data_IF_208854122851
#
_entry.id   IF_208854122851
#
_cell.length_a   1.000
_cell.length_b   1.000
_cell.length_c   1.000
_cell.angle_alpha   90.00
_cell.angle_beta   90.00
_cell.angle_gamma   90.00
#
_symmetry.space_group_name_H-M   'P 1'
#
loop_
_entity.id
_entity.type
_entity.pdbx_description
1 polymer ?
#
# COMPACT_ATOMS: atom_id res chain seq x y z
N UNK A 1 -4.60 -32.69 -21.62
CA UNK A 1 -5.72 -33.07 -21.64
C UNK A 1 -5.68 -31.40 -20.51
N UNK A 2 -5.74 -30.10 -21.11
CA UNK A 2 -5.34 -29.00 -20.86
C UNK A 2 -6.84 -29.14 -19.43
N UNK A 3 -6.45 -28.43 -18.08
CA UNK A 3 -7.31 -28.47 -17.21
C UNK A 3 -8.22 -27.58 -17.54
N UNK A 4 -9.73 -28.05 -17.84
CA UNK A 4 -10.73 -26.90 -18.10
C UNK A 4 -10.86 -25.89 -16.72
N UNK A 5 -10.01 -24.60 -16.88
CA UNK A 5 -10.07 -23.40 -16.17
C UNK A 5 -11.81 -23.20 -16.32
N UNK A 6 -12.17 -23.44 -14.77
CA UNK A 6 -13.66 -23.53 -15.02
C UNK A 6 -13.67 -21.76 -15.52
N UNK A 7 -15.01 -21.23 -16.06
CA UNK A 7 -15.06 -19.95 -16.59
C UNK A 7 -15.06 -18.62 -15.59
N UNK A 8 -13.55 -18.87 -14.47
CA UNK A 8 -13.92 -17.45 -13.22
C UNK A 8 -13.96 -16.05 -14.04
N UNK A 9 -14.87 -15.19 -13.95
CA UNK A 9 -14.93 -13.82 -14.20
C UNK A 9 -14.86 -13.13 -13.39
N UNK A 10 -14.51 -12.03 -12.91
CA UNK A 10 -14.45 -11.17 -12.21
C UNK A 10 -15.66 -10.61 -12.25
N UNK A 11 -16.87 -10.78 -12.02
CA UNK A 11 -18.07 -10.09 -12.13
C UNK A 11 -18.10 -10.88 -13.56
N UNK A 12 -18.44 -11.44 -13.96
CA UNK A 12 -18.66 -11.67 -15.38
C UNK A 12 -17.93 -10.52 -16.44
N UNK A 13 -17.13 -9.58 -16.02
CA UNK A 13 -16.72 -8.44 -16.47
C UNK A 13 -14.93 -8.38 -16.92
N UNK A 14 -14.42 -9.51 -17.20
CA UNK A 14 -12.90 -9.85 -17.13
C UNK A 14 -12.79 -11.41 -17.08
N UNK A 15 -12.45 -12.17 -18.06
CA UNK A 15 -11.65 -13.12 -18.39
C UNK A 15 -10.17 -13.45 -18.25
N UNK A 16 -9.47 -13.92 -16.96
CA UNK A 16 -8.05 -13.78 -17.31
C UNK A 16 -7.55 -15.29 -18.24
N UNK A 17 -6.62 -15.00 -18.78
CA UNK A 17 -6.02 -15.43 -19.92
C UNK A 17 -4.72 -16.71 -19.57
N UNK A 18 -4.66 -16.02 -17.91
CA UNK A 18 -3.35 -16.78 -17.27
C UNK A 18 -3.36 -16.97 -16.24
N UNK A 19 -2.92 -18.11 -15.21
CA UNK A 19 -2.34 -18.50 -14.18
C UNK A 19 -2.71 -17.56 -13.11
N UNK A 20 -3.75 -16.43 -12.07
CA UNK A 20 -3.99 -15.06 -10.98
C UNK A 20 -4.35 -15.73 -10.11
N UNK A 21 -4.54 -16.80 -9.24
CA UNK A 21 -4.80 -17.13 -8.37
C UNK A 21 -4.25 -16.96 -7.43
N UNK A 22 -2.52 -16.88 -7.44
CA UNK A 22 -1.65 -16.72 -6.41
C UNK A 22 -2.16 -15.02 -6.39
N UNK A 23 -2.33 -14.06 -7.00
CA UNK A 23 -2.43 -12.69 -6.84
C UNK A 23 -3.53 -12.47 -6.61
N UNK A 24 -5.09 -13.23 -6.98
CA UNK A 24 -5.72 -12.77 -6.61
C UNK A 24 -6.34 -13.11 -4.95
N UNK A 25 -5.74 -14.48 -4.30
CA UNK A 25 -5.59 -14.58 -2.82
C UNK A 25 -4.89 -14.08 -2.06
N UNK A 26 -4.12 -12.83 -2.42
CA UNK A 26 -3.33 -12.19 -1.35
C UNK A 26 -4.44 -11.08 -0.60
N UNK A 27 -5.80 -10.93 -1.12
CA UNK A 27 -6.98 -10.57 -0.80
C UNK A 27 -7.64 -11.05 0.69
N UNK A 28 -6.93 -12.51 0.64
CA UNK A 28 -7.58 -13.26 1.59
C UNK A 28 -6.39 -12.66 2.62
N UNK A 29 -4.93 -12.82 2.57
CA UNK A 29 -4.24 -12.49 3.80
C UNK A 29 -4.27 -10.88 3.78
N UNK A 30 -4.92 -9.67 3.08
CA UNK A 30 -5.09 -8.59 3.62
C UNK A 30 -6.44 -8.40 4.51
N UNK A 31 -7.39 -9.37 4.10
CA UNK A 31 -8.36 -9.73 4.74
C UNK A 31 -8.48 -10.26 6.52
N UNK A 32 -7.14 -11.37 6.04
CA UNK A 32 -7.21 -11.71 7.79
C UNK A 32 -6.48 -10.91 8.75
N UNK A 33 -5.41 -9.63 8.12
CA UNK A 33 -5.08 -8.54 9.10
C UNK A 33 -5.61 -8.19 9.29
N UNK A 34 -6.75 -7.46 8.66
CA UNK A 34 -7.98 -6.74 8.81
C UNK A 34 -8.63 -7.38 10.12
N UNK A 35 -9.11 -8.32 9.78
CA UNK A 35 -9.60 -9.25 10.90
C UNK A 35 -9.07 -9.76 12.77
N UNK A 36 -7.77 -9.01 12.29
CA UNK A 36 -6.72 -9.20 13.99
C UNK A 36 -7.45 -8.49 14.81
N UNK A 37 -7.12 -8.94 15.91
CA UNK A 37 -7.35 -8.04 17.18
C UNK A 37 -6.73 -6.48 17.47
N UNK A 38 -7.55 -5.83 18.00
CA UNK A 38 -6.70 -4.04 18.02
C UNK A 38 -6.45 -4.49 19.16
N UNK A 39 -4.61 -5.11 19.50
CA UNK A 39 -3.78 -5.41 20.63
C UNK A 39 -2.47 -5.84 20.30
N UNK A 40 -1.58 -6.16 20.81
CA UNK A 40 -0.14 -6.41 20.31
C UNK A 40 0.06 -7.73 20.42
N UNK A 41 -1.33 -8.80 20.70
CA UNK A 41 -1.09 -10.33 19.99
C UNK A 41 -1.71 -10.00 18.55
N UNK A 42 -2.62 -9.05 18.22
CA UNK A 42 -3.07 -8.82 16.55
C UNK A 42 -2.20 -8.07 16.03
N UNK A 43 -1.17 -7.47 16.31
CA UNK A 43 -0.42 -7.01 15.48
C UNK A 43 0.94 -7.90 15.51
N UNK A 44 1.05 -8.77 15.89
CA UNK A 44 1.99 -9.75 15.61
C UNK A 44 1.56 -11.19 14.51
N UNK A 45 -0.03 -11.23 15.24
CA UNK A 45 -0.76 -11.98 14.18
C UNK A 45 -0.33 -11.49 12.26
N UNK A 46 -0.64 -9.62 12.57
CA UNK A 46 -0.62 -9.79 11.30
C UNK A 46 0.69 -9.42 10.35
N UNK A 47 1.59 -9.16 11.27
CA UNK A 47 2.81 -9.68 10.96
C UNK A 47 3.37 -10.98 10.35
N UNK A 48 2.73 -12.35 11.34
CA UNK A 48 2.62 -13.58 10.50
C UNK A 48 2.35 -13.39 9.07
N UNK A 49 0.79 -12.96 9.31
CA UNK A 49 0.13 -13.14 7.55
C UNK A 49 0.92 -12.13 6.96
N UNK A 50 1.54 -11.39 7.00
CA UNK A 50 2.59 -10.30 5.89
C UNK A 50 3.55 -11.25 5.84
N UNK A 51 4.22 -12.07 6.53
CA UNK A 51 5.45 -12.63 5.97
C UNK A 51 5.20 -13.76 5.45
N UNK A 52 4.27 -14.78 5.95
CA UNK A 52 4.10 -16.19 5.91
C UNK A 52 3.15 -16.57 5.02
N UNK A 53 1.79 -15.16 4.69
CA UNK A 53 1.07 -15.87 4.17
C UNK A 53 -0.18 -16.40 5.89
N UNK A 54 -1.80 -16.26 4.72
CA UNK A 54 -2.39 -17.28 6.10
C UNK A 54 -2.15 -18.79 6.00
N UNK A 55 -2.44 -19.52 7.16
CA UNK A 55 -2.05 -21.11 7.82
C UNK A 55 -3.34 -22.02 6.70
N UNK A 56 -2.40 -23.02 5.78
CA UNK A 56 -3.01 -23.85 4.76
C UNK A 56 -2.38 -23.41 3.62
N UNK A 57 -2.11 -22.41 2.78
CA UNK A 57 -0.88 -21.77 1.97
C UNK A 57 0.61 -22.51 1.97
N UNK A 58 0.60 -23.94 1.13
CA UNK A 58 1.58 -24.86 1.22
C UNK A 58 3.12 -24.71 0.36
N UNK A 59 3.13 -23.45 0.31
CA UNK A 59 4.14 -23.12 -0.75
C UNK A 59 4.80 -21.59 -0.38
N UNK A 60 4.76 -20.83 0.30
CA UNK A 60 5.08 -19.73 0.52
C UNK A 60 5.74 -18.64 0.08
N UNK A 61 5.14 -19.23 -1.30
CA UNK A 61 5.59 -18.63 -2.77
C UNK A 61 5.00 -17.00 -3.02
N UNK A 62 4.07 -16.73 -2.59
CA UNK A 62 3.57 -15.29 -2.51
C UNK A 62 3.10 -14.80 -1.48
N UNK A 63 3.42 -14.00 -0.93
CA UNK A 63 2.91 -13.15 0.39
C UNK A 63 3.11 -11.96 -0.24
N UNK A 64 2.32 -11.04 0.89
CA UNK A 64 2.34 -9.28 0.76
C UNK A 64 3.80 -9.00 0.32
N UNK A 65 4.51 -9.94 1.87
CA UNK A 65 5.68 -9.41 2.13
C UNK A 65 6.57 -10.05 0.58
N UNK A 66 6.62 -10.43 -0.15
CA UNK A 66 7.21 -10.71 -1.40
C UNK A 66 7.11 -9.73 -2.28
N UNK A 67 5.88 -9.46 -2.61
CA UNK A 67 5.76 -8.20 -3.28
C UNK A 67 6.05 -6.55 -2.48
N UNK A 68 5.98 -6.38 -1.49
CA UNK A 68 6.73 -5.66 -0.74
C UNK A 68 7.90 -5.18 -0.33
N UNK A 69 8.42 -6.31 -0.68
CA UNK A 69 10.32 -6.77 -0.23
C UNK A 69 11.03 -6.35 -1.93
N UNK A 70 10.19 -6.93 -2.84
CA UNK A 70 10.69 -6.80 -4.66
C UNK A 70 11.29 -7.88 -5.15
N UNK A 71 12.30 -8.40 -3.84
CA UNK A 71 13.82 -8.79 -4.64
C UNK A 71 13.27 -10.49 -5.46
N UNK A 72 12.16 -10.65 -5.71
CA UNK A 72 11.81 -11.92 -6.77
C UNK A 72 10.83 -11.54 -7.61
N UNK A 73 10.97 -10.25 -8.27
CA UNK A 73 9.54 -9.70 -8.83
C UNK A 73 10.33 -8.68 -9.84
N UNK A 74 9.73 -8.83 -11.39
CA UNK A 74 10.70 -8.12 -12.19
C UNK A 74 9.91 -7.23 -12.83
N UNK A 75 9.70 -6.03 -12.02
CA UNK A 75 9.14 -4.91 -12.73
C UNK A 75 9.96 -3.55 -13.07
N UNK A 76 11.67 -4.00 -13.41
CA UNK A 76 12.37 -3.08 -13.98
C UNK A 76 11.76 -2.09 -15.11
N UNK A 77 11.17 -2.83 -15.71
CA UNK A 77 10.09 -1.99 -16.95
C UNK A 77 9.29 -1.22 -16.21
N UNK A 78 8.85 -0.70 -15.31
CA UNK A 78 8.08 0.19 -14.59
C UNK A 78 8.30 1.39 -14.26
N UNK A 79 7.88 2.66 -15.10
CA UNK A 79 8.37 4.12 -14.93
C UNK A 79 7.79 4.09 -13.27
N UNK A 80 6.69 3.75 -13.18
CA UNK A 80 6.07 4.00 -11.59
C UNK A 80 6.86 3.25 -10.94
N UNK A 81 7.36 2.26 -10.47
CA UNK A 81 8.90 1.55 -9.70
C UNK A 81 9.20 2.18 -9.79
N UNK A 82 9.87 2.71 -10.86
CA UNK A 82 11.56 3.02 -10.70
C UNK A 82 11.41 4.73 -10.29
N UNK A 83 9.97 5.48 -10.57
CA UNK A 83 10.17 6.63 -9.75
C UNK A 83 10.23 6.69 -8.44
N UNK A 84 9.11 5.71 -7.95
CA UNK A 84 8.81 5.29 -6.09
C UNK A 84 10.10 4.57 -6.00
N UNK A 85 11.09 4.01 -6.77
CA UNK A 85 12.26 3.70 -5.63
C UNK A 85 13.24 5.37 -5.61
N UNK A 86 13.03 5.60 -6.84
CA UNK A 86 14.27 6.55 -6.90
C UNK A 86 13.92 7.83 -5.90
N UNK A 87 12.65 8.00 -5.90
CA UNK A 87 12.69 9.08 -4.89
C UNK A 87 12.39 8.65 -3.77
N UNK A 88 11.89 7.39 -3.17
CA UNK A 88 12.67 7.08 -1.54
C UNK A 88 14.05 6.15 -1.23
N UNK A 89 14.84 6.19 -2.59
CA UNK A 89 16.10 5.68 -2.38
C UNK A 89 16.38 4.41 -1.78
N UNK A 90 15.19 3.62 -2.27
CA UNK A 90 15.60 2.25 -2.09
C UNK A 90 14.13 1.09 -2.91
N UNK A 91 14.99 -0.26 -3.06
CA UNK A 91 13.92 -1.17 -3.92
C UNK A 91 13.05 -1.71 -3.06
N UNK A 92 12.93 -1.72 -1.58
CA UNK A 92 12.41 -2.68 -0.90
C UNK A 92 11.57 -1.49 0.21
N UNK A 93 11.10 -0.31 -0.51
CA UNK A 93 10.72 1.03 0.35
C UNK A 93 9.31 0.64 0.58
N UNK A 94 8.46 -0.13 0.34
CA UNK A 94 7.39 -0.34 0.56
C UNK A 94 7.51 -1.23 2.17
N UNK A 95 8.37 -2.55 1.77
CA UNK A 95 8.68 -3.40 2.74
C UNK A 95 9.33 -2.22 4.33
N UNK A 96 10.10 -1.58 4.13
CA UNK A 96 11.26 -0.86 4.97
C UNK A 96 10.09 0.16 6.02
N UNK A 97 8.78 0.71 4.81
CA UNK A 97 7.65 1.65 5.48
C UNK A 97 6.87 0.57 6.33
N UNK A 98 6.45 -0.86 6.09
CA UNK A 98 5.45 -1.49 6.46
C UNK A 98 5.93 -2.49 8.17
N UNK A 99 7.93 -2.67 7.76
CA UNK A 99 8.61 -3.20 9.36
C UNK A 99 8.54 -1.79 10.10
N UNK A 100 8.56 -0.27 9.57
CA UNK A 100 8.71 0.51 10.50
C UNK A 100 7.24 0.68 11.23
N UNK A 101 6.16 0.13 10.51
CA UNK A 101 4.92 0.55 11.04
C UNK A 101 4.54 -1.02 12.29
N UNK A 102 5.33 -2.09 11.81
CA UNK A 102 5.28 -3.07 12.83
C UNK A 102 5.83 -3.45 13.89
N UNK A 103 6.86 -2.56 14.15
CA UNK A 103 7.92 -2.35 15.03
C UNK A 103 7.33 -1.67 16.25
N UNK A 104 7.71 -2.12 17.02
CA UNK A 104 7.21 -1.85 18.78
C UNK A 104 8.58 -1.12 19.79
N UNK A 105 9.40 -0.87 18.90
CA UNK A 105 10.94 -0.91 19.42
C UNK A 105 11.59 0.86 18.69
N UNK A 106 12.78 0.77 18.80
CA UNK A 106 13.34 2.08 18.30
C UNK A 106 13.96 2.26 16.37
N UNK A 107 13.27 0.95 15.72
CA UNK A 107 13.43 0.77 14.53
C UNK A 107 11.54 1.03 14.07
N UNK A 108 11.07 2.14 14.84
CA UNK A 108 9.75 2.16 14.45
C UNK A 108 10.24 3.20 13.45
N UNK A 109 10.95 3.92 12.46
CA UNK A 109 11.55 5.12 11.84
C UNK A 109 12.06 4.44 10.34
N UNK A 110 11.69 5.24 9.32
CA UNK A 110 12.45 4.93 7.78
C UNK A 110 13.33 5.76 7.88
N UNK A 111 14.87 5.51 8.82
CA UNK A 111 15.51 6.40 8.65
C UNK A 111 16.22 6.19 7.30
N UNK A 112 16.58 5.11 6.19
CA UNK A 112 17.02 5.12 5.60
C UNK A 112 16.31 5.68 4.26
N UNK A 113 15.22 6.18 4.19
CA UNK A 113 14.78 6.96 2.76
C UNK A 113 15.19 7.88 2.62
N UNK A 114 15.43 8.58 1.49
CA UNK A 114 16.29 9.62 0.88
C UNK A 114 15.49 10.82 1.44
N UNK A 115 13.42 10.26 1.24
CA UNK A 115 12.97 11.56 1.48
C UNK A 115 11.58 10.66 1.81
N UNK A 116 10.89 11.22 2.34
CA UNK A 116 9.42 10.99 3.24
C UNK A 116 9.54 9.94 3.97
N UNK A 117 10.49 10.36 5.14
CA UNK A 117 10.96 9.95 6.59
C UNK A 117 9.70 9.56 7.52
N UNK A 118 9.38 8.59 7.95
CA UNK A 118 7.88 8.41 8.70
C UNK A 118 8.40 7.82 9.86
N UNK A 119 7.80 7.98 10.98
CA UNK A 119 8.53 8.22 12.35
C UNK A 119 6.82 7.76 13.33
N UNK A 120 6.61 6.12 13.11
CA UNK A 120 5.14 5.82 13.79
C UNK A 120 5.10 5.79 15.52
N UNK A 121 6.77 5.82 15.84
CA UNK A 121 7.04 6.32 17.24
C UNK A 121 6.53 7.28 17.83
N UNK A 122 5.79 8.41 16.69
CA UNK A 122 4.78 9.51 17.33
C UNK A 122 3.37 9.03 17.28
N UNK A 123 2.89 7.83 17.06
CA UNK A 123 1.91 7.52 17.55
C UNK A 123 2.06 6.55 19.04
N UNK A 124 0.50 7.00 19.30
CA UNK A 124 0.46 5.88 20.69
C UNK A 124 -1.12 5.06 20.64
N UNK A 125 -0.62 3.82 20.17
CA UNK A 125 -1.62 2.80 19.82
C UNK A 125 -1.48 1.62 18.75
N UNK A 126 -1.98 0.47 19.44
CA UNK A 126 -1.61 -0.52 18.71
C UNK A 126 -2.97 -0.11 16.90
N UNK A 127 -4.23 0.78 17.36
CA UNK A 127 -4.67 0.58 16.26
C UNK A 127 -4.52 1.41 15.06
N UNK A 128 -3.51 2.93 15.39
CA UNK A 128 -2.93 3.44 14.33
C UNK A 128 -1.98 2.62 13.44
N UNK A 129 -1.30 2.04 14.34
CA UNK A 129 -0.23 1.05 13.64
C UNK A 129 -1.24 -0.32 12.51
N UNK A 130 -1.94 -0.93 13.19
CA UNK A 130 -2.92 -1.69 12.19
C UNK A 130 -4.32 -0.99 10.70
N UNK A 131 -4.44 0.22 11.05
CA UNK A 131 -4.56 0.88 10.20
C UNK A 131 -3.51 1.37 9.17
N UNK A 132 -2.23 2.06 9.66
CA UNK A 132 -1.38 1.92 8.73
C UNK A 132 -1.08 0.80 8.06
N UNK A 133 -0.73 -0.32 8.43
CA UNK A 133 -0.25 -1.66 8.13
C UNK A 133 -1.09 -1.62 6.80
N UNK A 134 -3.22 -1.54 7.25
CA UNK A 134 -3.62 -2.34 6.11
C UNK A 134 -3.93 -1.08 4.92
N UNK A 135 -3.92 0.21 5.31
CA UNK A 135 -3.95 0.93 3.97
C UNK A 135 -2.54 0.88 3.51
N UNK A 136 -1.32 1.08 4.02
CA UNK A 136 -0.48 0.89 3.55
C UNK A 136 0.04 -0.44 2.56
N UNK A 137 -0.28 -1.97 3.30
CA UNK A 137 -0.55 -2.59 2.00
C UNK A 137 -1.31 -2.11 0.75
N UNK A 138 -2.45 -1.58 0.86
CA UNK A 138 -2.98 -1.22 -0.10
C UNK A 138 -2.38 -0.12 -1.20
N UNK A 139 -1.89 0.64 -0.36
CA UNK A 139 -1.50 2.02 -0.96
C UNK A 139 0.19 2.01 -1.33
N UNK A 140 0.96 1.32 -0.64
CA UNK A 140 1.90 1.13 -0.69
C UNK A 140 2.82 -0.04 -1.46
N UNK A 141 1.98 -0.87 -1.31
CA UNK A 141 2.08 -2.73 -1.44
C UNK A 141 1.42 -2.80 -3.19
N UNK A 142 -0.09 -3.18 -2.92
CA UNK A 142 -0.25 -3.46 -3.63
C UNK A 142 -0.92 -2.48 -4.82
N UNK A 143 -1.45 -0.66 -4.51
CA UNK A 143 -1.15 0.14 -5.46
C UNK A 143 0.09 0.18 -7.01
N UNK A 144 1.28 0.16 -6.42
CA UNK A 144 2.57 0.48 -7.23
C UNK A 144 2.70 -1.04 -8.14
N UNK A 145 2.37 -2.13 -7.11
CA UNK A 145 2.58 -3.17 -8.22
C UNK A 145 1.57 -3.82 -9.21
N UNK A 146 0.26 -3.10 -8.90
CA UNK A 146 -1.22 -3.43 -9.94
C UNK A 146 0.00 -2.33 -11.25
N UNK A 147 -0.10 -0.88 -10.88
CA UNK A 147 0.35 -0.05 -12.20
C UNK A 147 1.41 -0.32 -12.33
N UNK A 148 2.23 -1.17 -12.19
CA UNK A 148 4.00 -1.67 -12.07
C UNK A 148 3.61 -3.02 -12.99
N UNK A 149 2.66 -3.71 -12.95
CA UNK A 149 2.19 -4.67 -13.96
C UNK A 149 1.46 -4.45 -14.83
N UNK A 150 0.68 -3.33 -15.06
CA UNK A 150 0.57 -2.99 -16.55
C UNK A 150 1.04 -2.47 -17.77
N UNK A 151 2.22 -1.43 -16.40
CA UNK A 151 3.67 -0.74 -17.53
C UNK A 151 4.22 -1.76 -18.30
N UNK A 152 4.69 -3.15 -17.21
CA UNK A 152 5.52 -4.38 -18.08
C UNK A 152 4.88 -4.70 -18.73
N UNK A 153 3.69 -5.06 -18.63
CA UNK A 153 2.70 -5.51 -19.65
C UNK A 153 2.56 -4.88 -20.85
N UNK A 154 2.55 -3.36 -21.02
CA UNK A 154 2.90 -2.07 -21.94
C UNK A 154 4.54 -2.76 -22.68
N UNK A 155 5.85 -2.66 -21.99
CA UNK A 155 6.59 -2.65 -22.22
C UNK A 155 7.11 -4.29 -23.26
N UNK A 156 6.40 -4.96 -22.59
CA UNK A 156 6.32 -6.27 -22.88
C UNK A 156 6.00 -6.60 -24.58
N UNK A 157 5.26 -5.69 -24.54
CA UNK A 157 3.88 -5.79 -25.91
C UNK A 157 4.93 -6.01 -27.00
N UNK A 158 4.27 -6.62 -27.99
CA UNK A 158 4.79 -6.85 -29.72
C UNK A 158 4.37 -6.48 -30.46
N UNK A 159 3.89 -5.81 -31.33
CA UNK A 159 3.60 -5.60 -32.44
C UNK A 159 3.46 -6.90 -33.77
N UNK A 160 2.38 -7.38 -33.91
CA UNK A 160 2.36 -8.67 -34.74
C UNK A 160 2.58 -9.74 -33.91
N UNK A 161 2.98 -9.76 -32.50
CA UNK A 161 2.22 -10.72 -32.08
C UNK A 161 1.19 -10.90 -31.36
N UNK A 162 0.20 -12.41 -31.99
CA UNK A 162 -0.78 -12.51 -31.50
C UNK A 162 -1.35 -13.03 -30.37
N UNK A 163 0.14 -13.73 -29.92
CA UNK A 163 -0.30 -13.99 -28.35
C UNK A 163 0.20 -13.74 -27.11
N UNK A 164 1.15 -12.53 -27.65
CA UNK A 164 1.56 -11.37 -26.07
C UNK A 164 1.50 -12.12 -25.16
N UNK A 165 2.10 -13.22 -24.76
CA UNK A 165 1.89 -14.36 -23.41
C UNK A 165 2.20 -13.59 -22.55
N UNK A 166 3.62 -13.31 -22.53
CA UNK A 166 4.14 -12.36 -21.17
C UNK A 166 3.34 -11.10 -20.73
N UNK A 167 2.96 -10.52 -21.90
CA UNK A 167 2.22 -9.11 -22.00
C UNK A 167 1.29 -9.26 -21.06
N UNK A 168 0.43 -10.49 -21.41
CA UNK A 168 -1.06 -10.60 -20.85
C UNK A 168 -1.06 -11.28 -19.26
N UNK A 169 -0.21 -11.82 -19.19
CA UNK A 169 0.39 -12.81 -18.22
C UNK A 169 0.55 -11.29 -16.82
N UNK A 170 1.04 -10.33 -17.33
CA UNK A 170 1.45 -9.21 -16.32
C UNK A 170 0.25 -8.47 -16.27
N UNK A 171 -0.49 -8.52 -17.25
CA UNK A 171 -1.71 -7.68 -17.30
C UNK A 171 -2.59 -8.20 -16.59
N UNK A 172 -3.06 -9.77 -16.28
CA UNK A 172 -4.10 -10.44 -15.79
C UNK A 172 -3.42 -10.72 -14.30
N UNK A 173 -2.24 -10.62 -14.21
CA UNK A 173 -1.95 -10.27 -12.76
C UNK A 173 -2.04 -9.02 -12.27
N UNK A 174 -2.38 -8.09 -12.67
CA UNK A 174 -3.00 -6.41 -12.03
C UNK A 174 -3.83 -6.27 -11.79
N UNK A 175 -4.67 -6.79 -12.67
CA UNK A 175 -5.96 -7.08 -12.95
C UNK A 175 -6.45 -7.75 -11.24
N UNK A 176 -6.34 -9.01 -11.02
CA UNK A 176 -6.23 -9.64 -10.63
C UNK A 176 -6.15 -9.31 -8.89
N UNK A 177 -4.33 -8.91 -9.02
CA UNK A 177 -3.93 -7.90 -7.67
C UNK A 177 -5.34 -6.79 -7.17
N UNK A 178 -5.50 -6.15 -8.32
CA UNK A 178 -6.32 -5.17 -8.63
C UNK A 178 -7.92 -5.21 -7.76
N UNK A 179 -8.53 -6.48 -8.35
CA UNK A 179 -9.86 -6.98 -7.80
C UNK A 179 -9.86 -8.52 -6.44
N UNK A 180 -9.31 -9.28 -6.55
CA UNK A 180 -9.02 -10.13 -5.38
C UNK A 180 -9.74 -11.36 -5.49
N UNK A 181 -9.41 -12.45 -4.90
CA UNK A 181 -10.51 -13.19 -5.00
C UNK A 181 -12.01 -13.26 -4.91
N UNK A 182 -12.56 -12.85 -4.19
CA UNK A 182 -13.64 -12.53 -3.48
C UNK A 182 -14.55 -12.01 -5.15
N UNK A 183 -13.78 -10.77 -5.77
CA UNK A 183 -14.47 -10.50 -6.57
C UNK A 183 -14.27 -11.53 -7.76
N UNK A 184 -13.34 -12.08 -8.12
CA UNK A 184 -12.93 -13.35 -8.78
C UNK A 184 -14.11 -14.44 -8.67
N UNK A 185 -14.76 -14.83 -7.82
CA UNK A 185 -15.35 -16.14 -7.18
C UNK A 185 -16.68 -15.40 -7.48
N UNK A 186 -17.41 -14.26 -7.84
CA UNK A 186 -18.42 -13.25 -7.32
C UNK A 186 -19.11 -13.47 -5.96
N UNK A 187 -18.14 -13.62 -4.93
CA UNK A 187 -18.78 -13.91 -3.30
C UNK A 187 -18.68 -12.43 -2.67
N UNK A 188 -18.29 -11.11 -3.03
CA UNK A 188 -18.02 -9.90 -2.81
C UNK A 188 -16.94 -9.13 -3.33
N UNK A 189 -16.95 -7.91 -2.44
CA UNK A 189 -16.13 -6.91 -3.14
C UNK A 189 -14.67 -7.03 -2.74
N UNK A 190 -14.50 -7.78 -1.49
CA UNK A 190 -12.79 -8.27 -1.17
C UNK A 190 -12.22 -7.28 0.13
N UNK A 191 -11.41 -7.23 0.04
CA UNK A 191 -10.23 -6.36 0.64
C UNK A 191 -8.96 -5.62 0.25
N UNK A 192 -9.11 -6.48 -1.21
CA UNK A 192 -8.10 -5.31 -2.12
C UNK A 192 -8.52 -3.76 -2.59
N UNK A 193 -7.43 -3.45 -3.46
CA UNK A 193 -8.52 -1.80 -4.16
C UNK A 193 -9.68 -1.88 -5.07
N UNK A 194 -9.91 -3.01 -5.48
CA UNK A 194 -11.71 -2.86 -5.55
C UNK A 194 -12.06 -2.20 -4.09
N UNK A 195 -11.85 -3.14 -2.94
CA UNK A 195 -12.65 -3.04 -1.97
C UNK A 195 -12.94 -1.69 -1.40
N UNK A 196 -11.70 -1.03 -1.90
CA UNK A 196 -11.42 -0.13 -1.03
C UNK A 196 -12.01 1.57 -1.85
N UNK A 197 -12.49 1.38 -3.49
CA UNK A 197 -12.93 2.11 -4.24
C UNK A 197 -14.76 1.88 -3.65
N UNK A 198 -14.83 0.78 -3.71
CA UNK A 198 -16.24 0.34 -2.92
C UNK A 198 -16.87 1.10 -1.84
N UNK A 199 -15.69 1.07 -0.68
CA UNK A 199 -15.67 1.53 0.40
C UNK A 199 -16.06 3.05 0.72
N UNK A 200 -15.14 3.72 -0.45
CA UNK A 200 -15.42 4.92 -0.29
C UNK A 200 -16.08 5.83 -1.33
N UNK A 201 -16.69 4.88 -2.37
CA UNK A 201 -17.84 5.55 -3.10
C UNK A 201 -19.07 6.50 -2.70
N UNK A 202 -19.60 5.33 -1.00
CA UNK A 202 -20.68 5.91 -0.57
C UNK A 202 -19.82 7.62 0.36
N UNK A 203 -19.03 7.46 0.67
CA UNK A 203 -18.54 8.51 1.55
C UNK A 203 -18.20 9.84 0.86
N UNK A 204 -17.96 9.91 -0.25
CA UNK A 204 -17.68 10.95 -1.64
C UNK A 204 -18.93 11.45 -2.34
N UNK A 205 -19.82 10.41 -2.47
CA UNK A 205 -21.43 10.98 -2.94
C UNK A 205 -20.97 9.91 -4.41
N UNK A 206 -20.34 9.30 -4.24
CA UNK A 206 -19.96 9.14 -5.78
C UNK A 206 -20.21 7.23 -6.11
N UNK A 207 -21.15 6.82 -5.26
CA UNK A 207 -21.67 5.30 -6.23
C UNK A 207 -22.40 6.11 -7.36
N UNK A 208 -22.11 4.84 -7.98
CA UNK A 208 -23.88 4.24 -8.72
C UNK A 208 -24.44 3.36 -8.93
N UNK A 209 -25.29 2.73 -9.04
CA UNK A 209 -26.83 1.71 -8.77
C UNK A 209 -26.34 0.34 -8.04
N UNK A 210 -24.79 0.31 -8.26
CA UNK A 210 -24.45 -1.18 -7.45
C UNK A 210 -22.73 -1.60 -7.36
N UNK A 211 -21.67 -0.35 -7.42
CA UNK A 211 -20.61 0.08 -7.17
C UNK A 211 -19.81 1.14 -7.68
N UNK A 212 -18.84 1.47 -6.92
CA UNK A 212 -18.46 2.26 -7.37
C UNK A 212 -18.16 2.28 -9.43
N UNK A 213 -17.96 3.80 -8.98
CA UNK A 213 -18.18 3.90 -10.79
C UNK A 213 -16.79 3.80 -11.54
N UNK A 214 -15.50 3.87 -10.64
CA UNK A 214 -14.26 3.81 -11.08
C UNK A 214 -13.82 2.07 -11.04
N UNK A 215 -14.57 1.91 -10.37
CA UNK A 215 -14.40 -0.11 -10.52
C UNK A 215 -14.92 -0.52 -12.24
N UNK A 216 -16.37 0.51 -12.42
CA UNK A 216 -16.57 -0.24 -13.45
C UNK A 216 -15.86 0.27 -14.68
N UNK A 217 -15.42 1.89 -15.05
CA UNK A 217 -14.65 2.34 -15.72
C UNK A 217 -13.36 1.53 -15.69
N UNK A 218 -12.98 1.21 -14.67
CA UNK A 218 -11.49 0.46 -14.46
C UNK A 218 -11.13 -1.48 -15.17
N UNK A 219 -12.73 -1.75 -14.94
CA UNK A 219 -12.90 -2.90 -15.69
C UNK A 219 -13.14 -3.15 -17.21
N UNK A 220 -13.96 -1.96 -17.41
CA UNK A 220 -14.00 -1.40 -19.24
C UNK A 220 -12.40 -1.22 -19.62
N UNK A 221 -11.73 -0.51 -19.27
CA UNK A 221 -10.56 -0.47 -19.12
C UNK A 221 -9.65 -1.54 -19.13
N UNK A 222 -9.52 -2.77 -18.53
CA UNK A 222 -8.85 -3.88 -18.70
C UNK A 222 -9.27 -4.73 -19.59
N UNK A 223 -10.41 -5.15 -19.98
CA UNK A 223 -10.60 -5.71 -21.11
C UNK A 223 -10.45 -5.38 -22.19
N UNK A 224 -10.45 -3.53 -22.45
CA UNK A 224 -9.90 -3.29 -23.54
C UNK A 224 -8.24 -2.90 -23.74
N UNK A 225 -7.76 -2.83 -23.07
CA UNK A 225 -6.31 -3.25 -22.73
C UNK A 225 -6.17 -5.19 -22.92
N UNK A 226 -6.84 -5.81 -22.70
CA UNK A 226 -6.57 -7.20 -23.04
C UNK A 226 -6.53 -7.92 -24.48
N UNK A 227 -7.92 -7.17 -24.68
CA UNK A 227 -7.97 -6.77 -26.45
C UNK A 227 -6.77 -6.44 -27.13
N UNK A 228 -6.63 -5.30 -27.18
CA UNK A 228 -5.16 -4.37 -27.26
C UNK A 228 -4.40 -5.31 -27.64
N UNK A 229 -3.91 -6.04 -26.50
CA UNK A 229 -2.72 -6.80 -26.03
C UNK A 229 -2.85 -8.18 -26.99
N UNK A 230 -3.79 -8.66 -27.40
CA UNK A 230 -4.35 -9.64 -28.03
C UNK A 230 -4.13 -8.92 -29.74
N UNK A 231 -4.53 -8.37 -29.97
CA UNK A 231 -4.51 -7.43 -31.34
C UNK A 231 -3.20 -6.69 -31.51
N UNK A 232 -1.95 -6.86 -30.76
CA UNK A 232 -0.77 -6.04 -31.04
C UNK A 232 -0.68 -4.59 -31.31
N UNK A 233 -1.84 -4.28 -30.42
CA UNK A 233 -2.04 -3.00 -29.98
C UNK A 233 -1.34 -2.33 -29.19
N UNK A 234 -0.03 -1.82 -29.42
CA UNK A 234 1.21 -1.49 -27.86
C UNK A 234 0.83 -0.07 -27.59
N UNK A 235 0.42 0.57 -28.69
CA UNK A 235 0.11 2.22 -28.60
C UNK A 235 -1.23 2.44 -27.85
N UNK A 236 -2.00 1.84 -28.43
CA UNK A 236 -3.49 1.66 -27.49
C UNK A 236 -3.50 1.27 -26.02
N UNK A 237 -2.61 0.05 -25.55
CA UNK A 237 -2.14 -0.28 -24.42
C UNK A 237 -1.49 0.61 -23.83
N UNK A 238 -0.29 1.49 -23.66
CA UNK A 238 -0.16 2.10 -23.42
C UNK A 238 -0.92 3.80 -22.89
N UNK A 239 -1.71 4.27 -23.59
CA UNK A 239 -2.52 5.27 -23.71
C UNK A 239 -3.55 4.76 -22.63
N UNK A 240 -3.91 3.34 -22.54
CA UNK A 240 -5.00 2.54 -21.75
C UNK A 240 -4.37 2.68 -20.03
N UNK A 241 -2.81 2.32 -20.05
CA UNK A 241 -2.19 2.33 -18.96
C UNK A 241 -2.19 3.72 -17.92
N UNK A 242 -1.97 4.89 -19.02
CA UNK A 242 -1.84 5.85 -18.60
C UNK A 242 -3.26 7.00 -17.89
N UNK A 243 -4.57 6.26 -18.25
CA UNK A 243 -5.81 6.40 -17.80
C UNK A 243 -6.03 5.58 -16.76
N UNK A 244 -5.28 4.50 -16.82
CA UNK A 244 -5.99 3.33 -15.68
C UNK A 244 -4.93 4.19 -14.02
N UNK A 245 -3.70 4.15 -14.32
CA UNK A 245 -3.12 5.07 -13.29
C UNK A 245 -3.70 6.37 -13.02
N UNK A 246 -4.35 7.21 -13.51
CA UNK A 246 -4.79 8.28 -13.02
C UNK A 246 -6.20 8.35 -12.42
N UNK A 247 -6.75 7.32 -12.61
CA UNK A 247 -8.08 6.32 -12.40
C UNK A 247 -7.97 5.65 -10.58
N UNK A 248 -6.89 5.02 -10.71
CA UNK A 248 -6.26 4.28 -9.49
C UNK A 248 -5.41 5.47 -8.64
N UNK A 249 -5.46 6.43 -8.80
CA UNK A 249 -4.90 7.64 -7.88
C UNK A 249 -6.27 7.81 -7.16
N UNK A 250 -7.64 7.86 -7.69
CA UNK A 250 -8.87 9.04 -6.97
C UNK A 250 -8.60 7.74 -5.58
N UNK A 251 -8.90 6.38 -5.19
CA UNK A 251 -9.38 5.58 -3.96
C UNK A 251 -7.91 6.04 -2.91
N UNK A 252 -6.67 6.53 -3.15
CA UNK A 252 -5.98 6.89 -2.58
C UNK A 252 -6.07 8.90 -2.29
N UNK A 253 -6.27 9.03 -3.18
CA UNK A 253 -6.74 10.72 -2.67
C UNK A 253 -7.80 10.78 -1.73
N UNK A 254 -9.25 10.41 -1.96
CA UNK A 254 -10.45 9.70 -1.11
C UNK A 254 -9.93 9.51 0.05
N UNK A 255 -9.16 8.43 0.39
CA UNK A 255 -8.73 7.97 1.30
C UNK A 255 -7.89 8.97 1.97
N UNK A 256 -6.70 9.64 1.84
CA UNK A 256 -6.47 10.51 2.04
C UNK A 256 -6.98 11.63 2.67
N UNK A 257 -8.13 12.39 1.89
CA UNK A 257 -9.08 13.48 2.26
C UNK A 257 -9.93 13.13 3.56
N UNK A 258 -10.28 11.57 3.51
CA UNK A 258 -11.07 10.81 4.55
C UNK A 258 -10.65 10.60 5.89
N UNK A 259 -9.51 10.27 5.82
CA UNK A 259 -8.52 10.10 7.00
C UNK A 259 -7.98 11.54 7.46
N UNK A 260 -8.08 12.94 6.64
CA UNK A 260 -7.74 14.16 7.60
C UNK A 260 -8.69 14.73 8.11
N UNK A 261 -9.81 15.00 7.25
CA UNK A 261 -11.72 14.66 7.76
C UNK A 261 -11.40 14.29 8.82
N UNK A 262 -11.43 13.13 9.19
CA UNK A 262 -11.94 12.48 10.48
C UNK A 262 -10.64 13.28 11.37
N UNK A 263 -9.24 13.56 11.40
CA UNK A 263 -8.49 13.87 12.05
C UNK A 263 -8.97 15.55 12.38
N UNK A 264 -9.00 16.14 11.09
CA UNK A 264 -10.06 17.42 11.96
C UNK A 264 -11.07 17.86 12.77
N UNK A 265 -11.92 16.80 11.99
CA UNK A 265 -13.27 16.58 13.60
C UNK A 265 -12.76 16.04 14.89
N UNK A 266 -11.51 15.96 15.40
CA UNK A 266 -10.87 15.61 16.64
C UNK A 266 -11.82 13.94 16.41
N UNK A 267 -12.29 13.44 15.81
CA UNK A 267 -12.78 11.83 15.93
C UNK A 267 -13.90 11.74 16.66
N UNK A 268 -14.54 12.73 17.05
CA UNK A 268 -16.05 12.99 18.05
C UNK A 268 -17.12 12.66 17.15
N UNK A 269 -17.12 12.76 15.76
CA UNK A 269 -18.46 12.92 15.43
C UNK A 269 -18.54 11.55 14.17
N UNK A 270 -19.93 11.08 14.72
CA UNK A 270 -20.43 9.86 13.53
C UNK A 270 -20.12 10.10 12.20
N UNK A 271 -19.48 8.75 11.72
CA UNK A 271 -18.39 8.93 10.19
C UNK A 271 -19.86 9.11 9.13
N UNK A 272 -19.63 10.24 8.12
CA UNK A 272 -20.15 10.33 6.67
C UNK A 272 -20.43 9.11 6.13
N UNK A 273 -21.54 8.68 6.26
CA UNK A 273 -22.21 7.51 5.29
C UNK A 273 -21.63 6.23 5.67
N UNK A 274 -21.34 6.00 6.78
CA UNK A 274 -20.80 4.55 7.37
C UNK A 274 -22.21 4.09 9.11
N UNK A 275 -21.82 3.41 9.05
CA UNK A 275 -22.51 2.74 10.31
C UNK A 275 -21.92 2.41 11.20
N UNK A 276 -20.40 2.52 11.09
CA UNK A 276 -19.22 2.45 12.20
C UNK A 276 -18.71 3.18 12.74
N UNK A 277 -18.26 2.90 13.95
CA UNK A 277 -17.45 4.30 14.35
C UNK A 277 -15.78 4.33 14.06
N UNK A 278 -15.56 5.45 13.18
CA UNK A 278 -14.30 5.64 12.34
C UNK A 278 -13.47 5.83 13.71
N UNK A 279 -11.94 5.40 14.45
CA UNK A 279 -11.92 5.95 15.63
C UNK A 279 -10.48 7.20 15.34
N UNK A 280 -10.24 8.05 15.74
CA UNK A 280 -9.09 9.07 15.32
C UNK A 280 -8.10 8.22 14.96
N UNK A 281 -7.77 7.63 15.92
CA UNK A 281 -6.15 6.58 16.27
C UNK A 281 -6.16 6.07 14.65
N UNK A 282 -7.27 5.11 14.52
CA UNK A 282 -6.90 4.72 13.28
C UNK A 282 -6.79 6.34 11.84
N UNK A 283 -7.36 7.12 11.86
CA UNK A 283 -7.34 7.97 10.94
C UNK A 283 -5.58 8.87 10.85
N UNK A 284 -5.18 8.15 12.10
CA UNK A 284 -3.68 8.89 12.26
C UNK A 284 -2.76 7.79 11.06
N UNK A 285 -3.18 6.76 11.31
CA UNK A 285 -2.25 5.02 10.28
C UNK A 285 -2.70 5.54 8.92
N UNK A 286 -4.34 5.70 8.86
CA UNK A 286 -4.61 5.93 7.25
C UNK A 286 -4.27 7.03 6.55
N UNK A 287 -3.87 8.38 6.80
CA UNK A 287 -3.31 9.25 7.03
C UNK A 287 -1.59 9.06 6.57
N UNK A 288 -1.01 8.57 7.12
CA UNK A 288 0.57 8.11 7.21
C UNK A 288 0.81 7.50 5.72
N UNK A 289 -0.67 6.08 5.38
CA UNK A 289 -0.20 5.18 4.72
C UNK A 289 -0.48 6.13 2.91
N UNK A 290 -1.85 7.16 2.91
CA UNK A 290 -2.47 7.55 1.86
C UNK A 290 -1.44 8.59 1.97
N UNK A 291 -0.90 9.32 2.73
CA UNK A 291 -0.12 10.69 2.25
C UNK A 291 1.16 10.39 2.21
N UNK A 292 1.24 8.90 2.37
CA UNK A 292 3.05 8.67 1.94
C UNK A 292 3.19 8.05 0.60
N UNK A 293 1.71 7.27 0.04
CA UNK A 293 1.87 6.66 -1.43
C UNK A 293 1.85 8.19 -2.08
N UNK A 294 0.67 8.80 -2.18
CA UNK A 294 0.46 10.36 -2.84
C UNK A 294 1.93 11.25 -2.75
N UNK A 295 2.87 11.39 -1.87
CA UNK A 295 3.67 12.37 -1.31
C UNK A 295 4.55 12.09 -2.37
N UNK A 296 5.17 11.49 -3.51
CA UNK A 296 6.16 11.57 -4.23
C UNK A 296 5.95 12.26 -5.33
N UNK A 297 4.46 12.05 -5.50
CA UNK A 297 3.85 12.89 -6.65
C UNK A 297 3.07 14.11 -6.56
N UNK A 298 2.86 14.42 -5.54
CA UNK A 298 2.50 15.91 -4.34
C UNK A 298 3.85 16.58 -4.91
N UNK A 299 5.26 16.27 -4.25
CA UNK A 299 5.95 16.53 -4.51
C UNK A 299 6.85 16.86 -5.77
N UNK A 300 6.24 16.08 -6.95
CA UNK A 300 6.49 16.44 -8.16
C UNK A 300 5.45 17.30 -8.96
N UNK A 301 4.21 17.83 -8.52
CA UNK A 301 3.54 18.44 -9.08
C UNK A 301 3.71 20.04 -8.25
N UNK A 302 4.31 20.01 -7.12
CA UNK A 302 4.41 21.34 -6.40
C UNK A 302 5.44 20.83 -5.08
N UNK A 303 6.46 21.45 -4.72
CA UNK A 303 6.87 21.06 -3.31
C UNK A 303 6.53 21.70 -2.34
N UNK A 304 6.56 22.37 -2.44
CA UNK A 304 5.09 23.00 -1.41
C UNK A 304 4.20 22.66 -1.11
N UNK A 305 2.96 21.51 -1.87
CA UNK A 305 1.96 21.18 -1.72
C UNK A 305 2.37 19.63 -1.61
N UNK A 306 3.06 19.07 -1.64
CA UNK A 306 4.16 17.92 -0.89
C UNK A 306 4.19 18.04 0.43
N UNK A 307 4.96 19.08 0.49
CA UNK A 307 5.36 19.61 2.37
C UNK A 307 3.95 19.91 3.28
N UNK A 308 2.77 20.24 2.56
CA UNK A 308 1.69 20.28 3.23
C UNK A 308 1.42 18.49 3.75
N UNK A 309 1.21 17.88 2.28
CA UNK A 309 0.88 16.81 2.71
C UNK A 309 2.13 15.96 3.62
N UNK A 310 2.94 16.09 4.05
CA UNK A 310 3.91 15.66 4.53
C UNK A 310 3.42 16.38 5.93
N UNK A 311 3.18 17.57 6.04
CA UNK A 311 3.22 17.81 7.32
C UNK A 311 1.70 17.39 8.02
N UNK A 312 0.79 17.20 7.02
CA UNK A 312 -0.99 17.46 7.72
C UNK A 312 -0.46 15.34 7.37
N UNK A 313 -0.21 14.85 7.03
CA UNK A 313 -0.70 13.22 7.01
C UNK A 313 0.45 12.79 7.81
N UNK A 314 1.43 13.12 7.87
CA UNK A 314 2.51 12.22 8.71
C UNK A 314 2.54 11.97 10.12
N UNK A 315 2.79 10.66 10.88
CA UNK A 315 2.52 10.79 11.75
C UNK A 315 3.22 11.53 13.14
N UNK A 316 4.31 12.11 12.64
CA UNK A 316 5.06 13.22 13.38
C UNK A 316 4.41 14.38 13.71
N UNK A 317 3.76 14.89 12.53
CA UNK A 317 2.94 16.49 12.24
C UNK A 317 1.54 16.42 12.14
N UNK A 318 0.91 15.54 12.12
CA UNK A 318 -0.66 15.04 11.48
C UNK A 318 -1.61 15.94 12.63
N UNK A 319 -1.25 15.77 13.97
CA UNK A 319 -2.13 16.28 15.10
C UNK A 319 -3.13 16.98 14.76
N UNK A 320 -2.70 18.10 13.90
CA UNK A 320 -3.75 19.27 13.52
C UNK A 320 -4.04 19.70 12.28
N UNK A 321 -4.15 18.49 11.69
CA UNK A 321 -4.39 18.16 10.37
C UNK A 321 -5.54 19.15 9.51
N UNK A 322 -5.78 19.78 8.37
CA UNK A 322 -6.80 20.30 8.35
C UNK A 322 -7.26 19.89 6.61
N UNK A 323 -8.18 19.44 6.61
CA UNK A 323 -9.12 19.12 5.63
C UNK A 323 -9.16 20.14 4.58
N UNK A 324 -9.23 21.18 4.87
CA UNK A 324 -9.36 22.12 3.91
C UNK A 324 -7.72 23.00 3.09
N UNK A 325 -6.82 22.43 3.96
CA UNK A 325 -5.72 22.60 3.58
C UNK A 325 -5.16 21.61 2.21
N UNK A 326 -5.25 20.65 3.21
CA UNK A 326 -4.54 18.97 2.31
C UNK A 326 -5.70 18.84 0.92
N UNK A 327 -6.59 19.30 1.33
CA UNK A 327 -7.91 19.25 -0.11
C UNK A 327 -7.23 20.63 -1.09
N UNK A 328 -7.46 21.49 -0.79
CA UNK A 328 -6.54 22.41 -1.32
C UNK A 328 -5.39 22.12 -2.22
N UNK A 329 -4.29 21.40 -1.32
CA UNK A 329 -3.12 20.90 -2.30
C UNK A 329 -3.52 19.72 -2.62
N UNK A 330 -4.13 19.07 -2.51
CA UNK A 330 -4.82 17.72 -3.94
C UNK A 330 -5.19 18.05 -4.89
N UNK A 331 -6.07 19.41 -4.79
CA UNK A 331 -6.99 20.00 -6.02
C UNK A 331 -5.99 20.83 -7.11
N UNK A 332 -4.99 21.48 -6.43
CA UNK A 332 -4.08 21.91 -7.31
C UNK A 332 -3.25 21.23 -8.17
N UNK A 333 -3.05 19.50 -7.65
CA UNK A 333 -2.47 18.82 -8.34
C UNK A 333 -3.06 17.88 -9.28
N UNK A 334 -4.68 17.91 -9.71
CA UNK A 334 -5.48 17.13 -9.74
C UNK A 334 -5.13 17.35 -11.62
N UNK A 335 -4.68 18.65 -12.36
CA UNK A 335 -3.81 18.50 -13.76
C UNK A 335 -2.98 17.67 -13.60
N UNK A 336 -2.00 17.78 -12.86
CA UNK A 336 -0.36 16.99 -12.82
C UNK A 336 -1.25 15.24 -12.66
N UNK A 337 -1.78 15.26 -12.38
CA UNK A 337 -2.25 13.88 -12.51
C UNK A 337 -3.58 13.18 -13.32
N UNK A 338 -3.65 14.10 -13.72
CA UNK A 338 -4.28 13.87 -15.08
C UNK A 338 -5.69 13.22 -14.68
N UNK A 339 -6.56 13.76 -13.53
CA UNK A 339 -7.82 13.25 -12.54
C UNK A 339 -8.40 14.25 -12.91
N UNK A 340 -10.11 14.29 -13.05
CA UNK A 340 -11.04 14.94 -13.45
C UNK A 340 -11.48 15.24 -11.78
N UNK A 341 -11.84 16.53 -11.21
CA UNK A 341 -12.25 16.39 -9.79
C UNK A 341 -13.62 15.96 -9.34
N UNK A 342 -14.49 15.42 -10.80
CA UNK A 342 -15.70 14.94 -11.13
C UNK A 342 -15.82 13.37 -10.18
N UNK A 343 -14.36 12.74 -10.11
CA UNK A 343 -13.97 11.54 -9.80
C UNK A 343 -14.05 11.23 -8.40
N UNK A 344 -13.52 12.55 -7.79
CA UNK A 344 -13.02 12.38 -6.64
C UNK A 344 -14.67 12.89 -5.47
N UNK A 345 -15.03 13.90 -5.83
CA UNK A 345 -16.10 13.86 -4.88
C UNK A 345 -15.84 14.95 -3.87
N UNK A 346 -16.83 14.84 -2.99
CA UNK A 346 -16.83 15.51 -1.72
C UNK A 346 -18.00 14.52 -0.38
N UNK A 347 -17.22 15.10 0.47
CA UNK A 347 -17.30 14.39 1.85
C UNK A 347 -18.77 14.48 2.16
N UNK A 348 -20.02 13.43 2.24
CA UNK A 348 -21.39 14.11 2.45
C UNK A 348 -21.75 13.26 3.31
N UNK A 349 -21.58 14.74 5.00
CA UNK A 349 -22.18 14.52 5.77
C UNK A 349 -23.45 14.17 6.35
N UNK A 350 -23.79 13.05 6.91
CA UNK A 350 -25.35 12.92 7.24
C UNK A 350 -26.47 13.88 7.81
N UNK A 351 -26.15 15.25 8.38
CA UNK A 351 -26.59 16.19 8.52
C UNK A 351 -26.62 17.42 7.73
N UNK A 352 -26.11 17.53 6.75
CA UNK A 352 -25.98 18.80 5.95
C UNK A 352 -26.89 19.39 5.53
N UNK A 353 -27.68 20.65 6.25
CA UNK A 353 -28.86 21.64 5.32
C UNK A 353 -27.90 21.41 3.90
N UNK A 354 -29.49 22.00 3.27
CA UNK A 354 -28.51 22.63 1.93
C UNK A 354 -27.79 23.62 1.75
N UNK A 355 -26.76 23.61 1.59
CA UNK A 355 -25.89 24.32 1.18
C UNK A 355 -25.80 25.38 -0.04
N UNK A 356 -26.52 26.44 -0.05
CA UNK A 356 -26.12 27.21 -1.31
C UNK A 356 -25.01 27.15 -2.22
N UNK A 357 -24.83 27.32 -3.19
CA UNK A 357 -24.06 26.93 -4.30
C UNK A 357 -22.59 27.35 -4.00
N UNK A 358 -21.52 26.92 -4.11
CA UNK A 358 -20.37 27.18 -3.75
C UNK A 358 -19.96 28.65 -4.16
N UNK A 359 -19.47 29.71 -3.26
CA UNK A 359 -19.11 30.79 -3.27
C UNK A 359 -17.75 31.07 -3.97
N UNK A 360 -17.06 31.71 -4.70
CA UNK A 360 -15.85 31.06 -5.40
C UNK A 360 -14.75 32.09 -4.40
N UNK A 361 -14.00 31.19 -3.97
CA UNK A 361 -13.05 31.70 -2.86
C UNK A 361 -12.31 33.07 -3.40
N UNK A 362 -11.74 34.23 -2.41
CA UNK A 362 -11.05 35.00 -2.63
C UNK A 362 -9.59 34.78 -3.16
N UNK A 363 -9.29 35.42 -4.25
CA UNK A 363 -8.31 35.36 -4.95
C UNK A 363 -6.75 35.82 -4.64
N UNK A 364 -6.97 35.88 -3.02
CA UNK A 364 -5.59 36.41 -2.48
C UNK A 364 -5.32 35.55 -1.53
N UNK A 365 -4.04 35.03 -1.56
CA UNK A 365 -2.82 34.33 -1.49
C UNK A 365 -1.99 33.37 -2.43
N UNK A 366 -1.99 34.06 -3.45
CA UNK A 366 -0.65 33.72 -4.50
C UNK A 366 0.65 34.40 -4.19
N UNK A 367 1.13 33.73 -3.75
CA UNK A 367 3.09 34.47 -3.69
C UNK A 367 3.14 34.49 -5.57
N UNK A 368 3.40 36.07 -5.15
CA UNK A 368 3.92 36.81 -6.75
C UNK A 368 5.21 36.07 -7.26
N UNK A 369 5.03 35.57 -8.83
CA UNK A 369 6.69 35.05 -9.53
C UNK A 369 7.17 36.39 -9.38
N UNK A 370 8.53 36.50 -9.65
CA UNK A 370 9.17 37.29 -9.67
C UNK A 370 9.79 37.57 -11.63
N UNK A 371 9.25 39.17 -11.81
CA UNK A 371 9.39 39.56 -12.92
C UNK A 371 11.08 38.74 -13.82
N UNK A 372 10.90 39.24 -15.02
CA UNK A 372 11.97 38.95 -15.76
C UNK A 372 13.08 39.91 -15.90
N UNK A 373 14.28 40.26 -15.75
CA UNK A 373 15.08 41.28 -16.07
C UNK A 373 15.90 40.67 -17.60
N UNK A 374 15.86 41.55 -18.30
CA UNK A 374 16.96 40.84 -19.91
C UNK A 374 18.05 42.27 -19.31
N UNK A 375 19.29 41.67 -20.39
CA UNK A 375 20.22 41.82 -20.90
C UNK A 375 22.03 41.31 -19.97
N UNK A 376 22.41 40.84 -20.72
CA UNK A 376 23.45 40.71 -21.98
C UNK A 376 24.72 41.27 -22.04
N UNK A 377 25.51 40.13 -22.22
CA UNK A 377 26.93 40.44 -23.28
C UNK A 377 27.54 38.84 -23.47
N UNK A 378 27.69 38.38 -24.56
CA UNK A 378 28.41 38.23 -25.80
C UNK A 378 29.87 38.76 -25.14
N UNK A 379 30.45 37.40 -25.45
CA UNK A 379 31.95 36.86 -26.38
C UNK A 379 31.84 35.28 -26.63
N UNK A 380 31.77 35.15 -28.22
CA UNK A 380 32.57 34.81 -29.48
C UNK A 380 33.88 33.56 -28.75
N UNK A 381 33.35 32.66 -29.94
CA UNK A 381 34.21 32.26 -31.16
C UNK A 381 35.29 31.58 -30.22
N UNK A 382 35.99 30.05 -30.81
CA UNK A 382 36.06 29.59 -31.75
C UNK A 382 36.35 28.05 -32.03
N UNK A 383 35.96 27.58 -33.41
CA UNK A 383 35.65 26.46 -34.27
C UNK A 383 37.49 25.44 -33.82
N UNK A 384 37.36 24.38 -34.15
CA UNK A 384 37.98 23.29 -34.93
C UNK A 384 37.42 21.81 -34.37
N UNK A 385 37.14 20.86 -35.18
CA UNK A 385 37.71 20.00 -36.25
C UNK A 385 38.17 18.73 -35.55
N UNK A 386 37.55 17.71 -36.00
CA UNK A 386 37.04 16.34 -36.35
C UNK A 386 38.52 16.06 -37.01
N UNK A 387 39.35 14.70 -36.79
CA UNK A 387 38.93 13.73 -38.07
C UNK A 387 38.44 12.25 -37.65
N UNK A 388 37.84 11.70 -38.51
CA UNK A 388 37.68 10.38 -39.10
C UNK A 388 38.45 8.89 -38.00
N UNK A 389 37.57 8.12 -37.77
CA UNK A 389 37.85 6.39 -38.27
C UNK A 389 39.05 5.76 -38.14
N UNK A 390 39.28 4.48 -37.68
CA UNK A 390 39.52 2.93 -38.26
C UNK A 390 38.55 1.56 -37.65
N UNK A 391 38.07 1.24 -38.28
CA UNK A 391 37.78 -0.36 -38.31
C UNK A 391 39.37 -0.87 -37.40
N UNK A 392 38.53 -2.19 -36.84
CA UNK A 392 39.24 -3.25 -37.38
C UNK A 392 38.16 -4.80 -36.40
N UNK A 393 38.04 -5.79 -37.32
CA UNK A 393 37.46 -7.12 -36.94
C UNK A 393 38.10 -8.10 -36.13
N UNK A 394 37.82 -8.95 -35.91
CA UNK A 394 37.88 -10.46 -35.68
C UNK A 394 38.40 -11.07 -34.38
N UNK A 395 37.65 -12.06 -33.91
CA UNK A 395 37.79 -13.52 -33.49
C UNK A 395 37.78 -13.88 -32.18
N UNK A 396 36.34 -14.54 -31.73
CA UNK A 396 36.80 -15.75 -31.00
C UNK A 396 37.82 -16.72 -30.38
N UNK A 397 37.55 -16.65 -29.28
CA UNK A 397 37.88 -17.97 -28.69
C UNK A 397 37.82 -17.79 -26.86
N UNK A 398 36.97 -18.49 -26.45
CA UNK A 398 37.22 -19.05 -24.45
C UNK A 398 35.55 -19.51 -24.53
N UNK A 399 35.06 -20.43 -24.45
CA UNK A 399 34.28 -21.63 -24.20
C UNK A 399 34.84 -22.00 -23.53
N UNK A 400 34.65 -22.62 -22.19
CA UNK A 400 35.25 -23.96 -20.77
C UNK A 400 36.09 -22.52 -19.92
N UNK A 401 35.24 -21.48 -19.10
CA UNK A 401 35.46 -21.52 -17.52
C UNK A 401 34.30 -20.94 -17.05
N UNK A 402 33.25 -20.75 -17.78
CA UNK A 402 31.82 -20.31 -17.25
C UNK A 402 31.46 -20.70 -16.06
N UNK A 403 31.14 -22.10 -16.29
CA UNK A 403 30.33 -23.21 -15.25
C UNK A 403 30.70 -23.13 -13.88
N UNK A 404 32.00 -23.05 -13.84
CA UNK A 404 32.84 -22.81 -12.35
C UNK A 404 31.85 -21.60 -11.60
N UNK A 405 32.48 -20.63 -12.54
CA UNK A 405 32.08 -19.35 -11.52
C UNK A 405 30.30 -19.17 -11.63
N UNK A 406 30.02 -19.77 -12.93
CA UNK A 406 28.02 -19.51 -12.89
C UNK A 406 27.80 -20.21 -11.27
N UNK A 407 28.22 -21.69 -11.09
CA UNK A 407 27.59 -22.44 -9.84
C UNK A 407 28.37 -21.98 -8.12
N UNK A 408 29.48 -21.37 -8.28
CA UNK A 408 29.99 -20.48 -7.22
C UNK A 408 29.28 -19.76 -6.96
N UNK A 409 28.83 -18.38 -8.28
CA UNK A 409 27.59 -17.21 -7.58
C UNK A 409 26.49 -17.94 -7.39
N UNK A 410 25.51 -18.71 -8.08
CA UNK A 410 24.45 -19.96 -7.75
C UNK A 410 24.19 -19.67 -6.10
N UNK A 411 25.84 -20.77 -5.92
CA UNK A 411 26.10 -21.08 -4.40
C UNK A 411 26.13 -20.25 -3.35
N UNK A 412 26.47 -19.23 -4.04
CA UNK A 412 26.84 -18.35 -3.12
C UNK A 412 25.40 -17.11 -2.72
N UNK A 413 24.87 -17.26 -3.86
CA UNK A 413 23.24 -16.55 -3.92
C UNK A 413 22.70 -17.46 -2.78
N UNK A 414 22.50 -19.17 -2.96
CA UNK A 414 21.56 -19.95 -2.20
C UNK A 414 22.34 -20.07 -0.45
N UNK A 415 23.94 -19.46 -0.25
CA UNK A 415 24.11 -19.10 1.03
C UNK A 415 23.45 -18.08 1.71
N UNK A 416 23.53 -16.77 0.61
CA UNK A 416 23.29 -15.93 1.16
C UNK A 416 21.61 -15.43 1.46
N UNK A 417 20.91 -16.09 0.39
CA UNK A 417 19.53 -16.61 0.98
C UNK A 417 18.62 -17.46 2.28
N UNK A 418 19.80 -18.78 2.21
CA UNK A 418 19.93 -19.73 3.23
C UNK A 418 20.46 -18.39 4.73
N UNK A 419 21.58 -17.80 4.72
CA UNK A 419 21.70 -17.00 5.62
C UNK A 419 20.51 -15.62 6.10
N UNK A 420 19.81 -15.13 4.67
CA UNK A 420 18.69 -14.45 5.18
C UNK A 420 17.52 -14.88 5.74
N UNK A 421 17.49 -16.37 5.50
CA UNK A 421 16.10 -16.98 5.89
C UNK A 421 16.48 -17.31 7.53
N UNK A 422 17.61 -17.98 8.00
CA UNK A 422 18.28 -18.12 9.20
C UNK A 422 18.28 -17.27 10.01
N UNK A 423 19.05 -15.80 9.43
CA UNK A 423 18.51 -14.43 10.61
C UNK A 423 17.18 -13.88 10.54
N UNK A 424 16.31 -14.37 9.62
CA UNK A 424 15.18 -13.51 10.18
C UNK A 424 14.16 -15.19 11.13
N UNK A 425 14.86 -16.22 10.40
CA UNK A 425 14.07 -17.22 11.85
C UNK A 425 14.75 -16.99 13.01
N UNK A 426 15.77 -16.20 13.35
CA UNK A 426 16.64 -15.40 14.46
C UNK A 426 15.54 -14.39 14.70
N UNK A 427 14.89 -13.60 13.97
CA UNK A 427 14.83 -12.42 14.40
C UNK A 427 13.28 -12.23 14.78
N UNK A 428 12.82 -13.09 13.98
CA UNK A 428 11.39 -13.54 14.37
C UNK A 428 11.37 -14.22 15.85
N UNK A 429 12.48 -15.16 16.25
CA UNK A 429 12.65 -15.89 17.51
C UNK A 429 13.09 -14.86 18.49
N UNK A 430 13.53 -13.77 18.24
CA UNK A 430 14.22 -12.69 18.96
C UNK A 430 12.86 -12.03 19.27
N UNK A 431 11.99 -11.54 18.27
CA UNK A 431 10.62 -10.56 18.18
C UNK A 431 9.74 -11.41 19.20
N UNK A 432 9.14 -12.67 19.09
CA UNK A 432 8.47 -13.52 19.68
C UNK A 432 9.15 -13.68 21.05
N UNK A 433 10.48 -14.22 21.37
CA UNK A 433 10.96 -14.11 23.30
C UNK A 433 10.57 -12.87 23.67
N UNK A 434 10.78 -11.71 22.77
CA UNK A 434 10.98 -10.40 23.72
C UNK A 434 9.46 -9.88 23.91
N UNK A 435 8.46 -10.67 23.53
CA UNK A 435 6.85 -10.74 24.04
C UNK A 435 6.30 -11.25 24.60
N UNK A 436 7.04 -12.65 24.79
CA UNK A 436 6.53 -13.92 26.14
C UNK A 436 7.03 -13.04 27.08
N UNK A 437 8.26 -12.36 27.30
CA UNK A 437 8.59 -12.19 28.41
C UNK A 437 7.72 -10.47 29.15
N UNK A 438 7.19 -9.97 28.62
CA UNK A 438 6.14 -8.84 28.80
C UNK A 438 5.22 -9.54 29.77
N UNK A 439 4.65 -10.97 29.25
CA UNK A 439 3.80 -11.67 29.91
C UNK A 439 3.79 -11.86 31.33
N UNK A 440 5.34 -11.95 31.66
CA UNK A 440 5.61 -12.29 33.08
C UNK A 440 5.81 -11.00 33.86
N UNK A 441 5.91 -9.76 33.51
CA UNK A 441 6.41 -8.73 34.49
C UNK A 441 5.26 -8.23 34.70
N UNK A 442 4.04 -8.47 34.14
CA UNK A 442 2.66 -7.17 34.52
C UNK A 442 1.96 -8.61 35.80
N UNK A 443 2.42 -9.78 35.63
CA UNK A 443 2.00 -10.73 36.84
C UNK A 443 2.64 -10.93 38.20
N UNK A 444 4.11 -9.85 37.82
CA UNK A 444 4.73 -9.83 39.37
C UNK A 444 4.45 -8.31 39.98
N UNK A 445 3.91 -7.56 39.57
CA UNK A 445 3.59 -6.55 40.09
C UNK A 445 2.16 -6.02 40.47
N UNK A 446 1.18 -7.17 40.99
CA UNK A 446 0.04 -7.41 41.50
C UNK A 446 0.37 -8.01 42.69
N UNK A 447 0.99 -8.76 43.08
CA UNK A 447 1.56 -9.74 44.26
C UNK A 447 2.41 -9.18 45.44
N UNK A 448 2.23 -8.16 46.28
CA UNK A 448 3.10 -7.86 47.44
C UNK A 448 2.44 -6.85 47.89
N UNK A 449 1.76 -7.45 49.03
CA UNK A 449 0.98 -6.10 50.13
C UNK A 449 -0.19 -7.47 50.48
N UNK A 450 -0.01 -8.22 51.75
CA UNK A 450 0.17 -7.40 53.10
C UNK A 450 0.28 -9.08 54.33
N UNK A 451 1.12 -9.31 54.59
CA UNK A 451 1.40 -10.28 55.84
C UNK A 451 2.04 -9.63 57.34
N UNK A 452 1.25 -9.94 58.06
CA UNK A 452 1.48 -9.31 59.31
C UNK A 452 -0.02 -9.35 60.23
N UNK A 453 -0.22 -10.02 61.36
CA UNK A 453 0.46 -10.92 62.42
C UNK A 453 -0.59 -11.48 63.35
N UNK A 454 -0.70 -12.86 64.23
CA UNK A 454 -1.17 -12.63 65.55
C UNK A 454 -2.28 -13.69 65.44
N UNK A 455 -1.77 -14.99 66.34
CA UNK A 455 -3.13 -15.43 66.50
C UNK A 455 -3.28 -15.51 68.50
N UNK A 456 -3.96 -15.90 68.96
CA UNK A 456 -4.07 -16.42 70.07
C UNK A 456 -6.07 -16.71 70.41
N UNK A 457 -6.15 -18.19 70.57
CA UNK A 457 -7.64 -18.45 71.38
C UNK A 457 -9.20 -18.12 71.20
N UNK A 458 -9.92 -18.76 71.43
CA UNK A 458 -10.35 -20.08 72.10
C UNK A 458 -11.89 -20.60 71.88
N UNK A 459 -11.67 -21.72 72.94
CA UNK A 459 -13.17 -22.51 72.96
C UNK A 459 -14.66 -22.04 72.73
N UNK A 460 -15.40 -23.35 71.56
CA UNK A 460 -16.47 -24.01 72.28
C UNK A 460 -17.82 -24.11 71.85
N UNK A 461 -17.75 -25.27 71.51
CA UNK A 461 -19.53 -25.94 71.53
C UNK A 461 -20.48 -25.51 69.89
N UNK A 462 -21.16 -26.24 69.96
CA UNK A 462 -21.91 -27.68 69.78
C UNK A 462 -22.91 -27.73 68.62
N UNK A 463 -23.17 -28.76 68.51
CA UNK A 463 -25.09 -29.68 68.28
C UNK A 463 -24.81 -30.05 66.56
N UNK A 464 -25.13 -31.16 66.59
CA UNK A 464 -25.80 -31.84 65.23
C UNK A 464 -27.22 -31.43 65.30
N UNK A 465 -27.58 -31.82 64.37
CA UNK A 465 -28.66 -32.98 63.79
C UNK A 465 -29.20 -32.94 62.24
N UNK A 466 -29.73 -34.26 61.99
CA UNK A 466 -30.10 -34.90 60.95
C UNK A 466 -30.86 -34.08 60.12
N UNK A 467 -31.75 -34.86 58.93
CA UNK A 467 -32.87 -35.21 58.17
C UNK A 467 -33.50 -33.87 57.51
N UNK A 468 -34.44 -34.55 56.41
CA UNK A 468 -34.57 -35.39 55.57
C UNK A 468 -34.95 -34.77 54.12
N UNK A 469 -35.46 -35.80 53.62
CA UNK A 469 -35.73 -35.46 52.25
C UNK A 469 -37.50 -34.85 52.68
N UNK A 470 -38.15 -34.41 51.80
CA UNK A 470 -39.51 -34.64 50.76
C UNK A 470 -38.77 -33.72 49.66
#
# INVERSE_FOLDING_TARGET
MEPIVADVKFFGLYAPSSSIDSYASLDAHLRAIKATPKNGSGLQKAYQIYTLGVEDETNGSHTIWRLANRAHIQLEESETIQYLTDFYGLDDFSDKWLMAAFSTKDDEKTTAFTRGNVNFSSFVGVDARLAAIESGIAALVFWPYVLGSFEVAHAKCRVGDTSNSASRQYWDQGVALYAGEQVQTGKGSGSSLFALAEALCPVFGKCGENRAPINTELFEMFRAGQDNLNAGKCDAVKGGVEKIKSLMMVPLIQGALLSVYAIDKGGHDSYPGSHDSFYPEDALGEAAAFGSAMFPFMIKCSEGDGQIVENDMFPQRSKNASLSVVQAAFERCYTSFNIDSKWIGEIVEKDAKPNPSPTPMPKALLPNPPSPTSQGSSESVRSQSSPTSSSSSGNTAALIVGLGCFCAVLLALLILTLKGINNRQRKTKEFLTQHSDSKIVSDAKTGSSSNAGGGHEDQKEGKASDAEIV
#
